data_IF_562956500818
#
_entry.id   IF_562956500818
#
_cell.length_a   1.000
_cell.length_b   1.000
_cell.length_c   1.000
_cell.angle_alpha   90.00
_cell.angle_beta   90.00
_cell.angle_gamma   90.00
#
_symmetry.space_group_name_H-M   'P 1'
#
loop_
_entity.id
_entity.type
_entity.pdbx_description
1 polymer ?
#
# COMPACT_ATOMS: atom_id res chain seq x y z
N UNK A 1 14.13 27.54 11.18
CA UNK A 1 13.04 27.27 10.89
C UNK A 1 11.79 26.96 12.01
N UNK A 2 11.15 27.69 13.04
CA UNK A 2 10.38 27.46 14.09
C UNK A 2 9.19 27.02 13.21
N UNK A 3 8.83 25.35 13.62
CA UNK A 3 7.92 24.86 12.95
C UNK A 3 6.48 24.98 13.77
N UNK A 4 5.48 25.76 13.22
CA UNK A 4 4.59 26.21 13.32
C UNK A 4 3.69 24.92 14.25
N UNK A 5 3.36 25.52 14.93
CA UNK A 5 2.99 23.90 16.03
C UNK A 5 1.87 23.68 15.57
N UNK A 6 1.66 22.02 15.66
CA UNK A 6 0.09 21.95 15.18
C UNK A 6 -1.55 22.56 16.35
N UNK A 7 -0.70 23.07 17.15
CA UNK A 7 -1.67 23.44 17.99
C UNK A 7 -1.54 24.82 17.90
N UNK A 8 -0.80 25.57 17.43
CA UNK A 8 -0.98 26.94 16.66
C UNK A 8 -2.17 27.20 14.99
N UNK A 9 -1.89 25.68 14.25
CA UNK A 9 -3.13 25.93 13.04
C UNK A 9 -4.58 25.42 13.65
N UNK A 10 -3.92 24.66 14.60
CA UNK A 10 -6.08 24.35 15.59
C UNK A 10 -6.30 25.73 15.96
N UNK A 11 -5.83 26.19 16.96
CA UNK A 11 -6.33 27.54 17.02
C UNK A 11 -6.59 28.85 16.13
N UNK A 12 -5.81 28.92 15.51
CA UNK A 12 -6.02 29.30 13.79
C UNK A 12 -7.00 29.08 13.25
N UNK A 13 -7.62 27.84 13.30
CA UNK A 13 -8.91 27.26 12.22
C UNK A 13 -9.76 27.55 13.34
N UNK A 14 -9.75 27.17 14.95
CA UNK A 14 -10.63 27.72 15.76
C UNK A 14 -11.10 28.87 15.69
N UNK A 15 -10.20 29.26 16.16
CA UNK A 15 -10.87 30.78 16.80
C UNK A 15 -10.74 32.18 15.40
N UNK A 16 -9.51 31.90 14.65
CA UNK A 16 -9.64 33.46 13.64
C UNK A 16 -10.26 32.75 12.57
N UNK A 17 -10.87 31.85 11.90
CA UNK A 17 -11.53 31.43 10.86
C UNK A 17 -12.68 30.40 10.70
N UNK A 18 -13.01 30.07 12.30
CA UNK A 18 -14.43 29.59 12.62
C UNK A 18 -14.58 28.26 11.54
N UNK A 19 -13.91 27.71 11.00
CA UNK A 19 -14.14 26.96 10.30
C UNK A 19 -14.20 25.37 10.35
N UNK A 20 -14.14 24.96 12.26
CA UNK A 20 -14.13 23.74 13.02
C UNK A 20 -15.44 24.25 14.13
N UNK A 21 -16.18 22.80 13.70
CA UNK A 21 -17.10 22.73 14.51
C UNK A 21 -16.54 21.87 15.69
N UNK A 22 -17.53 21.64 17.05
CA UNK A 22 -17.46 20.64 17.89
C UNK A 22 -17.34 19.46 17.18
N UNK A 23 -18.33 19.27 16.18
CA UNK A 23 -18.05 17.65 15.21
C UNK A 23 -17.30 17.92 14.70
N UNK A 24 -16.61 18.50 14.16
CA UNK A 24 -15.36 18.35 13.47
C UNK A 24 -14.53 17.32 13.41
N UNK A 25 -14.02 16.71 14.50
CA UNK A 25 -13.87 15.48 14.48
C UNK A 25 -14.48 14.66 14.32
N UNK A 26 -15.54 14.44 14.40
CA UNK A 26 -16.49 13.09 13.98
C UNK A 26 -17.07 12.98 12.54
N UNK A 27 -16.68 14.62 11.60
CA UNK A 27 -17.07 14.68 10.55
C UNK A 27 -16.00 14.08 9.93
N UNK A 28 -14.29 14.88 10.25
CA UNK A 28 -13.03 13.74 9.77
C UNK A 28 -13.09 12.86 9.53
N UNK A 29 -13.47 11.70 10.74
CA UNK A 29 -13.29 10.33 10.74
C UNK A 29 -14.48 9.55 10.50
N UNK A 30 -15.43 10.22 10.19
CA UNK A 30 -16.56 9.69 8.93
C UNK A 30 -16.17 10.11 7.22
N UNK A 31 -15.58 11.33 7.11
CA UNK A 31 -15.28 11.41 5.93
C UNK A 31 -14.19 10.80 5.45
N UNK A 32 -12.90 10.21 6.23
CA UNK A 32 -11.57 9.54 5.71
C UNK A 32 -11.71 7.72 5.55
N UNK A 33 -11.41 7.49 4.31
CA UNK A 33 -11.52 5.70 4.62
C UNK A 33 -10.80 5.20 5.48
N UNK A 34 -10.97 3.98 5.57
CA UNK A 34 -9.86 3.41 6.79
C UNK A 34 -8.20 3.40 6.56
N UNK A 35 -8.18 3.49 5.15
CA UNK A 35 -6.33 3.56 4.82
C UNK A 35 -6.02 5.01 4.98
N UNK A 36 -6.88 6.38 4.66
CA UNK A 36 -6.77 7.46 4.63
C UNK A 36 -6.61 7.73 6.20
N UNK A 37 -7.94 7.42 7.24
CA UNK A 37 -7.26 7.16 8.87
C UNK A 37 -6.20 6.98 9.34
N UNK A 38 -5.65 5.89 8.74
CA UNK A 38 -4.37 5.36 8.93
C UNK A 38 -3.54 6.03 9.10
N UNK A 39 -2.87 6.66 7.59
CA UNK A 39 -1.85 7.70 7.34
C UNK A 39 -2.20 8.80 7.72
N UNK A 40 -3.56 9.43 8.40
CA UNK A 40 -3.40 10.90 9.24
C UNK A 40 -2.78 10.57 10.08
N UNK A 41 -3.28 8.83 11.08
CA UNK A 41 -2.83 8.76 12.44
C UNK A 41 -1.85 8.23 12.56
N UNK A 42 -0.85 8.08 11.65
CA UNK A 42 0.71 7.64 11.44
C UNK A 42 1.52 8.92 11.30
N UNK A 43 0.81 9.64 10.49
CA UNK A 43 1.59 11.32 10.75
C UNK A 43 1.39 12.03 11.93
N UNK A 44 0.54 11.81 12.95
CA UNK A 44 0.10 12.33 14.31
C UNK A 44 1.39 11.63 15.12
N UNK A 45 1.99 10.39 14.59
CA UNK A 45 2.33 9.42 15.66
C UNK A 45 1.58 9.00 16.83
N UNK A 46 0.08 9.09 16.27
CA UNK A 46 -0.97 8.75 17.21
C UNK A 46 -0.94 6.86 17.33
N UNK A 47 -0.36 6.38 16.03
CA UNK A 47 -0.63 4.86 15.82
C UNK A 47 0.73 4.15 15.12
N UNK A 48 1.21 3.25 16.14
CA UNK A 48 2.34 2.80 15.70
C UNK A 48 2.48 2.27 14.30
N UNK A 49 3.56 1.50 13.86
CA UNK A 49 3.82 1.41 12.54
C UNK A 49 3.47 -0.08 12.26
N UNK A 50 3.12 -1.02 13.29
CA UNK A 50 3.06 -2.23 13.63
C UNK A 50 0.89 -2.10 12.38
N UNK A 51 0.73 -1.55 12.55
CA UNK A 51 -1.35 -1.51 12.21
C UNK A 51 -1.00 -1.09 10.37
N UNK A 52 -1.12 -1.90 9.29
CA UNK A 52 -1.40 -2.03 8.27
C UNK A 52 -2.54 -2.25 7.61
N UNK A 53 -3.32 -1.44 7.39
CA UNK A 53 -4.71 -2.16 6.59
C UNK A 53 -4.29 -2.88 5.25
N UNK A 54 -4.77 -4.10 4.89
CA UNK A 54 -4.63 -4.80 3.43
C UNK A 54 -4.50 -3.51 2.24
N UNK A 55 -5.19 -2.60 1.82
CA UNK A 55 -5.20 -2.07 1.03
C UNK A 55 -3.77 -1.01 1.22
N UNK A 56 -3.23 -0.40 2.09
CA UNK A 56 -1.97 0.46 2.48
C UNK A 56 -0.93 -0.59 2.16
N UNK A 57 -1.12 -1.60 2.44
CA UNK A 57 0.21 -3.03 2.08
C UNK A 57 -0.25 -3.38 0.65
N UNK A 58 -1.19 -3.74 -0.18
CA UNK A 58 -1.59 -3.60 -1.30
C UNK A 58 -0.46 -2.49 -2.27
N UNK A 59 -0.85 -1.01 -1.37
CA UNK A 59 -0.92 -0.31 -2.66
C UNK A 59 0.96 -0.20 -2.20
N UNK A 60 1.63 0.03 -1.16
CA UNK A 60 2.96 -0.13 -0.92
C UNK A 60 3.59 -0.96 -1.65
N UNK A 61 3.56 -2.30 -1.54
CA UNK A 61 3.95 -3.13 -2.36
C UNK A 61 3.91 -2.86 -3.56
N UNK A 62 3.09 -2.44 -4.32
CA UNK A 62 2.72 -2.15 -6.06
C UNK A 62 3.52 -0.96 -6.34
N UNK A 63 3.76 0.05 -5.43
CA UNK A 63 4.52 1.62 -5.30
C UNK A 63 6.12 1.19 -5.81
N UNK A 64 6.73 0.20 -4.39
CA UNK A 64 7.56 -0.11 -4.74
C UNK A 64 8.30 -1.01 -5.48
N UNK A 65 7.52 -2.03 -5.82
CA UNK A 65 7.25 -3.35 -7.03
C UNK A 65 7.99 -2.69 -8.42
N UNK A 66 7.28 -1.59 -8.71
CA UNK A 66 7.50 -0.58 -9.92
C UNK A 66 8.92 0.03 -9.71
N UNK A 67 8.79 0.91 -8.63
CA UNK A 67 9.87 1.54 -8.51
C UNK A 67 10.45 1.67 -7.17
N UNK A 68 11.41 1.24 -6.36
CA UNK A 68 11.75 1.47 -4.93
C UNK A 68 12.16 2.97 -4.93
N UNK A 69 12.68 3.81 -5.83
CA UNK A 69 12.75 5.44 -5.84
C UNK A 69 11.42 6.48 -5.66
N UNK A 70 10.42 5.77 -6.23
CA UNK A 70 9.24 6.39 -6.28
C UNK A 70 8.68 6.08 -4.88
N UNK A 71 8.55 5.00 -4.31
CA UNK A 71 8.02 4.47 -3.20
C UNK A 71 8.58 5.08 -2.36
N UNK A 72 10.36 5.36 -1.98
CA UNK A 72 11.18 6.07 -1.18
C UNK A 72 10.75 7.74 -1.14
N UNK A 73 10.39 8.42 -2.49
CA UNK A 73 9.88 9.66 -2.51
C UNK A 73 8.86 9.52 -2.32
N UNK A 74 7.65 9.08 -2.56
CA UNK A 74 6.13 9.03 -2.01
C UNK A 74 6.16 9.38 -0.04
N UNK A 75 7.34 8.03 0.08
CA UNK A 75 7.42 8.21 1.56
C UNK A 75 7.78 8.94 2.28
N UNK A 76 8.71 10.01 1.53
CA UNK A 76 9.17 11.31 2.40
C UNK A 76 8.76 12.24 2.18
N UNK A 77 8.17 12.31 0.90
CA UNK A 77 6.77 13.19 1.05
C UNK A 77 5.73 13.49 1.82
N UNK A 78 4.75 12.90 2.06
CA UNK A 78 3.94 11.98 3.25
C UNK A 78 3.79 11.79 4.99
N UNK A 79 5.24 12.62 4.94
CA UNK A 79 5.79 12.93 6.35
C UNK A 79 6.12 10.71 6.86
N UNK A 80 6.65 9.78 6.00
CA UNK A 80 7.13 8.68 6.67
C UNK A 80 5.91 7.78 7.04
N UNK A 81 4.79 7.96 6.64
CA UNK A 81 3.05 7.79 7.04
C UNK A 81 3.09 6.40 6.34
N UNK A 82 4.02 5.95 5.13
CA UNK A 82 3.93 4.63 4.54
C UNK A 82 4.99 3.30 5.49
N UNK A 83 5.06 2.34 4.95
CA UNK A 83 5.91 1.19 5.43
C UNK A 83 7.20 1.51 5.24
N UNK A 84 7.87 1.11 6.50
CA UNK A 84 9.59 1.04 5.90
C UNK A 84 9.78 0.00 5.10
N UNK A 85 10.56 0.32 4.17
CA UNK A 85 11.37 -0.53 3.22
C UNK A 85 11.41 -1.92 3.79
N UNK A 86 12.34 -2.08 5.00
CA UNK A 86 12.75 -3.46 5.90
C UNK A 86 11.17 -4.12 5.66
N UNK A 87 10.23 -3.38 6.55
CA UNK A 87 9.11 -4.17 6.26
C UNK A 87 8.24 -4.54 4.87
N UNK A 88 8.77 -3.95 3.67
CA UNK A 88 7.99 -4.53 1.97
C UNK A 88 8.91 -5.57 2.12
N UNK A 89 10.22 -6.07 2.55
CA UNK A 89 11.05 -7.04 2.31
C UNK A 89 10.95 -8.04 3.10
N UNK A 90 10.02 -7.65 4.43
CA UNK A 90 9.94 -8.96 4.96
C UNK A 90 8.62 -9.59 4.49
N UNK A 91 7.96 -8.83 3.93
CA UNK A 91 6.74 -9.14 2.98
C UNK A 91 6.43 -9.73 1.82
N UNK A 92 7.69 -9.58 1.03
CA UNK A 92 7.92 -10.46 0.02
C UNK A 92 8.88 -11.62 0.79
N UNK A 93 9.44 -11.86 1.75
CA UNK A 93 10.18 -12.83 2.41
C UNK A 93 9.14 -14.58 2.16
N UNK A 94 8.05 -13.88 2.43
CA UNK A 94 6.71 -14.90 3.03
C UNK A 94 6.47 -15.71 1.88
N UNK A 95 6.66 -15.51 0.38
CA UNK A 95 6.56 -15.61 -0.66
C UNK A 95 7.29 -16.83 -1.23
N UNK A 96 7.12 -18.02 -2.07
CA UNK A 96 7.53 -18.78 -2.10
C UNK A 96 8.16 -18.54 -3.43
N UNK A 97 9.61 -18.87 -3.79
CA UNK A 97 10.61 -18.23 -4.90
C UNK A 97 11.09 -19.21 -5.83
N UNK A 98 10.64 -20.32 -5.29
CA UNK A 98 11.77 -21.89 -5.77
C UNK A 98 11.17 -22.08 -7.32
N UNK A 99 12.12 -22.47 -7.77
CA UNK A 99 12.37 -22.85 -9.36
C UNK A 99 10.79 -23.62 -9.27
N UNK A 100 10.54 -23.57 -10.79
CA UNK A 100 9.30 -24.13 -11.65
C UNK A 100 8.21 -23.52 -11.80
N UNK A 101 6.41 -24.43 -11.28
CA UNK A 101 5.43 -23.72 -11.73
C UNK A 101 4.65 -23.13 -10.46
N UNK A 102 5.10 -22.10 -10.05
CA UNK A 102 3.97 -21.74 -8.86
C UNK A 102 3.04 -21.97 -8.85
N UNK A 103 2.10 -22.42 -7.43
CA UNK A 103 0.99 -22.43 -7.05
C UNK A 103 0.32 -20.86 -7.18
N UNK A 104 0.87 -20.04 -6.97
CA UNK A 104 -0.03 -18.69 -7.25
C UNK A 104 -0.08 -18.61 -8.70
N UNK A 105 0.64 -18.79 -10.16
CA UNK A 105 0.20 -19.33 -11.45
C UNK A 105 -0.87 -20.22 -11.87
N UNK A 106 -0.91 -21.26 -11.16
CA UNK A 106 -1.62 -22.52 -11.20
C UNK A 106 -2.69 -22.12 -10.74
N UNK A 107 -3.32 -21.04 -9.49
CA UNK A 107 -4.37 -20.55 -9.48
C UNK A 107 -4.86 -19.26 -9.88
N UNK A 108 -4.14 -18.75 -10.15
CA UNK A 108 -4.62 -17.70 -11.41
C UNK A 108 -4.90 -18.13 -13.08
N UNK A 109 -4.56 -19.67 -13.48
CA UNK A 109 -5.20 -19.96 -14.60
C UNK A 109 -6.20 -21.02 -14.48
N UNK A 110 -6.71 -21.72 -12.97
CA UNK A 110 -7.71 -21.77 -12.43
C UNK A 110 -9.08 -20.66 -12.42
N UNK A 111 -8.55 -19.60 -11.81
CA UNK A 111 -9.46 -18.08 -11.99
C UNK A 111 -10.02 -18.01 -13.35
N UNK A 112 -8.98 -18.35 -14.47
CA UNK A 112 -9.32 -17.52 -15.66
C UNK A 112 -9.87 -18.77 -16.60
N UNK A 113 -9.74 -19.53 -16.31
CA UNK A 113 -10.67 -21.09 -16.61
C UNK A 113 -12.22 -20.78 -15.96
N UNK A 114 -12.29 -20.56 -14.80
CA UNK A 114 -13.39 -20.23 -14.49
C UNK A 114 -14.55 -18.97 -14.90
N UNK A 115 -13.56 -18.17 -15.00
CA UNK A 115 -14.22 -17.22 -16.27
C UNK A 115 -14.73 -17.04 -17.53
N UNK A 116 -13.93 -18.17 -18.49
CA UNK A 116 -14.01 -18.59 -19.78
C UNK A 116 -15.20 -19.14 -19.70
N UNK A 117 -14.77 -20.48 -18.74
CA UNK A 117 -16.68 -21.14 -18.57
C UNK A 117 -17.91 -20.66 -18.26
N UNK A 118 -17.65 -19.64 -17.62
CA UNK A 118 -18.59 -18.26 -17.62
C UNK A 118 -19.33 -18.33 -18.45
N UNK A 119 -18.72 -17.63 -19.86
CA UNK A 119 -18.45 -17.02 -20.90
C UNK A 119 -19.03 -18.00 -22.23
N UNK A 120 -19.36 -19.50 -21.64
CA UNK A 120 -19.08 -20.85 -22.58
C UNK A 120 -17.80 -20.95 -24.03
N UNK A 121 -16.56 -20.08 -23.05
CA UNK A 121 -15.66 -20.54 -23.98
C UNK A 121 -14.55 -21.56 -23.18
N UNK A 122 -13.96 -22.19 -23.63
CA UNK A 122 -12.77 -23.34 -23.47
C UNK A 122 -11.51 -22.26 -23.15
N UNK A 123 -10.80 -22.43 -22.85
CA UNK A 123 -9.38 -21.74 -22.54
C UNK A 123 -8.30 -22.69 -23.30
N UNK A 124 -7.69 -22.00 -24.25
CA UNK A 124 -6.78 -22.93 -24.45
C UNK A 124 -5.15 -21.45 -24.38
N UNK A 125 -4.34 -22.44 -23.65
CA UNK A 125 -2.95 -21.90 -23.69
C UNK A 125 -1.85 -22.48 -24.05
N UNK A 126 -0.98 -21.76 -24.35
CA UNK A 126 0.66 -21.97 -24.91
C UNK A 126 1.38 -21.91 -23.25
N UNK A 127 2.12 -22.78 -23.28
CA UNK A 127 3.51 -22.75 -22.32
C UNK A 127 4.98 -22.50 -23.23
N UNK A 128 5.67 -21.71 -23.11
CA UNK A 128 7.09 -21.13 -23.50
C UNK A 128 7.67 -21.04 -22.77
N UNK A 129 8.91 -21.52 -22.65
CA UNK A 129 10.23 -21.62 -22.00
C UNK A 129 11.33 -21.21 -22.29
N UNK A 130 12.25 -20.21 -22.38
CA UNK A 130 13.39 -19.83 -22.35
C UNK A 130 14.84 -19.86 -21.58
N UNK A 131 15.68 -20.25 -22.19
CA UNK A 131 16.71 -20.34 -20.64
C UNK A 131 17.41 -19.02 -20.81
N UNK A 132 18.09 -18.45 -19.16
CA UNK A 132 18.86 -16.98 -19.24
C UNK A 132 19.91 -17.75 -18.45
N UNK A 133 21.29 -16.98 -19.62
CA UNK A 133 22.36 -17.47 -18.37
C UNK A 133 22.66 -16.23 -17.58
N UNK A 134 22.97 -17.11 -16.41
CA UNK A 134 23.26 -16.39 -15.03
C UNK A 134 24.58 -16.41 -15.27
N UNK A 135 25.30 -15.45 -14.55
CA UNK A 135 26.38 -15.68 -14.16
C UNK A 135 26.80 -16.41 -13.02
N UNK A 136 27.99 -17.13 -12.44
CA UNK A 136 28.40 -17.91 -11.99
C UNK A 136 29.23 -17.07 -10.62
N UNK A 137 28.77 -17.18 -9.36
CA UNK A 137 29.30 -16.51 -8.65
C UNK A 137 31.19 -17.03 -8.48
#
# INVERSE_FOLDING_TARGET
MSGFALDDLVDHLKNDKKVISDNCFTVLKESLSSSQHEMVMKQLHQISATTVSPELRSFALTLHFYSPTSYNYVRKTFNKCLPHPSTIRKWYSVIDGSPGITAESMNAIKMKVKEMKHNNLDLVLGIIMDEMSIREE
#
